data_IF_031777715764
#
_entry.id   IF_031777715764
#
_cell.length_a   1.000
_cell.length_b   1.000
_cell.length_c   1.000
_cell.angle_alpha   90.00
_cell.angle_beta   90.00
_cell.angle_gamma   90.00
#
_symmetry.space_group_name_H-M   'P 1'
#
loop_
_entity.id
_entity.type
_entity.pdbx_description
1 polymer ?
#
# COMPACT_ATOMS: atom_id res chain seq x y z
N UNK A 1 -50.17 -19.19 22.70
CA UNK A 1 -49.21 -19.34 21.55
C UNK A 1 -49.10 -18.08 20.53
N UNK A 2 -50.37 -17.23 20.79
CA UNK A 2 -50.26 -15.95 19.68
C UNK A 2 -49.38 -14.91 20.51
N UNK A 3 -48.76 -15.21 21.32
CA UNK A 3 -47.73 -14.34 21.43
C UNK A 3 -46.48 -14.02 21.22
N UNK A 4 -45.67 -15.77 21.18
CA UNK A 4 -44.13 -15.52 20.41
C UNK A 4 -43.97 -15.70 18.77
N UNK A 5 -44.97 -15.53 18.04
CA UNK A 5 -44.96 -15.31 16.39
C UNK A 5 -44.83 -13.85 16.43
N UNK A 6 -45.44 -13.02 16.70
CA UNK A 6 -45.31 -11.71 16.73
C UNK A 6 -43.86 -10.75 16.97
N UNK A 7 -43.00 -11.17 18.28
CA UNK A 7 -41.96 -10.99 18.70
C UNK A 7 -40.68 -11.58 17.49
N UNK A 8 -40.95 -12.97 17.01
CA UNK A 8 -40.18 -13.40 16.20
C UNK A 8 -40.52 -12.77 14.61
N UNK A 9 -41.56 -12.18 13.85
CA UNK A 9 -42.11 -11.36 12.93
C UNK A 9 -41.30 -9.86 13.01
N UNK A 10 -41.41 -8.94 14.40
CA UNK A 10 -40.45 -7.62 13.97
C UNK A 10 -39.24 -8.15 14.12
N UNK A 11 -38.43 -8.85 14.49
CA UNK A 11 -37.12 -9.50 15.06
C UNK A 11 -36.49 -9.28 13.27
N UNK A 12 -37.22 -10.59 13.02
CA UNK A 12 -36.67 -10.36 11.01
C UNK A 12 -36.76 -9.03 10.41
N UNK A 13 -37.77 -8.21 11.06
CA UNK A 13 -37.78 -7.14 9.91
C UNK A 13 -37.02 -6.18 10.43
N UNK A 14 -36.76 -5.70 11.94
CA UNK A 14 -35.92 -4.85 12.28
C UNK A 14 -34.11 -5.31 11.47
N UNK A 15 -33.91 -6.81 11.58
CA UNK A 15 -32.64 -7.26 10.67
C UNK A 15 -32.73 -7.20 9.10
N UNK A 16 -33.75 -6.93 8.54
CA UNK A 16 -33.99 -6.77 7.37
C UNK A 16 -33.74 -5.28 6.86
N UNK A 17 -34.10 -4.50 7.44
CA UNK A 17 -34.57 -2.96 7.32
C UNK A 17 -32.85 -2.43 7.64
N UNK A 18 -31.97 -3.13 8.81
CA UNK A 18 -30.42 -3.07 8.76
C UNK A 18 -29.70 -3.41 7.86
N UNK A 19 -30.39 -4.45 7.34
CA UNK A 19 -29.31 -4.85 6.35
C UNK A 19 -29.40 -4.21 5.17
N UNK A 20 -30.98 -3.99 4.49
CA UNK A 20 -30.85 -2.81 3.60
C UNK A 20 -30.18 -1.38 3.37
N UNK A 21 -30.32 -1.44 4.69
CA UNK A 21 -29.15 0.18 5.00
C UNK A 21 -27.70 0.19 4.54
N UNK A 22 -27.79 -1.56 4.98
CA UNK A 22 -25.76 -1.29 4.83
C UNK A 22 -25.43 -1.66 3.20
N UNK A 23 -26.58 -2.22 2.12
CA UNK A 23 -25.99 -3.19 1.11
C UNK A 23 -26.25 -1.84 -0.14
N UNK A 24 -26.65 -0.38 0.16
CA UNK A 24 -27.11 -0.33 -0.83
C UNK A 24 -25.62 0.71 -1.08
N UNK A 25 -25.48 1.22 -2.39
CA UNK A 25 -24.58 1.64 -2.93
C UNK A 25 -25.08 3.52 -2.97
N UNK A 26 -23.96 4.23 -2.84
CA UNK A 26 -24.23 5.72 -2.39
C UNK A 26 -24.70 6.06 -3.86
N UNK A 27 -25.46 5.96 -3.88
CA UNK A 27 -26.58 6.63 -5.57
C UNK A 27 -28.23 7.24 -5.21
N UNK A 28 -28.48 7.68 -3.95
CA UNK A 28 -29.67 8.52 -3.66
C UNK A 28 -29.46 9.30 -3.00
N UNK A 29 -28.95 10.40 -3.19
CA UNK A 29 -29.18 11.99 -2.81
C UNK A 29 -28.82 13.15 -3.94
N UNK A 30 -29.58 12.51 -5.16
CA UNK A 30 -29.95 13.70 -5.33
C UNK A 30 -31.24 13.94 -6.65
N UNK A 31 -32.27 14.76 -5.42
CA UNK A 31 -32.99 15.80 -6.16
C UNK A 31 -33.07 16.77 -6.73
N UNK A 32 -33.06 17.05 -7.96
CA UNK A 32 -33.62 18.12 -8.90
C UNK A 32 -32.80 19.05 -9.20
N UNK A 33 -32.19 19.42 -10.18
CA UNK A 33 -32.04 20.22 -11.23
C UNK A 33 -31.58 19.85 -12.47
N UNK A 34 -32.51 20.49 -13.64
CA UNK A 34 -32.67 20.00 -15.09
C UNK A 34 -31.15 21.13 -15.19
N UNK A 35 -30.31 20.47 -15.94
CA UNK A 35 -29.63 20.97 -17.24
C UNK A 35 -29.00 22.86 -17.10
N UNK A 36 -27.33 22.93 -17.07
CA UNK A 36 -26.70 22.04 -18.38
C UNK A 36 -25.49 21.03 -18.39
N UNK A 37 -25.49 19.69 -17.47
CA UNK A 37 -24.63 18.69 -17.77
C UNK A 37 -24.16 18.39 -18.74
N UNK A 38 -24.59 18.53 -20.05
CA UNK A 38 -24.11 17.55 -20.79
C UNK A 38 -22.72 18.07 -22.16
N UNK A 39 -22.65 19.76 -21.72
CA UNK A 39 -21.84 20.53 -22.47
C UNK A 39 -20.16 20.91 -21.56
N UNK A 40 -20.28 20.45 -20.11
CA UNK A 40 -18.97 20.10 -19.48
C UNK A 40 -18.66 19.06 -19.28
N UNK A 41 -19.95 17.84 -19.31
CA UNK A 41 -19.66 16.25 -19.24
C UNK A 41 -18.15 16.09 -20.75
N UNK A 42 -18.70 16.85 -22.00
CA UNK A 42 -17.67 16.64 -23.13
C UNK A 42 -16.64 16.98 -22.85
N UNK A 43 -16.54 18.47 -22.67
CA UNK A 43 -15.54 19.10 -22.07
C UNK A 43 -14.09 18.51 -21.01
N UNK A 44 -15.06 17.88 -19.94
CA UNK A 44 -13.88 17.33 -18.89
C UNK A 44 -13.36 16.37 -19.27
N UNK A 45 -14.51 15.22 -20.51
CA UNK A 45 -13.99 13.97 -20.76
C UNK A 45 -12.85 14.08 -22.25
N UNK A 46 -12.56 15.14 -22.74
CA UNK A 46 -11.34 15.66 -24.04
C UNK A 46 -10.38 15.80 -22.90
N UNK A 47 -10.73 17.46 -21.91
CA UNK A 47 -9.28 17.13 -21.12
C UNK A 47 -8.70 15.83 -20.72
N UNK A 48 -9.74 15.26 -19.90
CA UNK A 48 -9.13 13.62 -18.96
C UNK A 48 -8.06 12.91 -20.44
N UNK A 49 -9.00 12.45 -21.76
CA UNK A 49 -9.00 12.32 -23.00
C UNK A 49 -6.99 12.51 -23.28
N UNK A 50 -6.93 14.02 -23.26
CA UNK A 50 -5.70 14.80 -23.65
C UNK A 50 -4.42 14.49 -22.10
N UNK A 51 -4.70 14.25 -21.19
CA UNK A 51 -3.72 14.20 -20.37
C UNK A 51 -3.89 12.56 -20.23
N UNK A 52 -4.28 11.55 -20.34
CA UNK A 52 -4.35 10.16 -20.60
C UNK A 52 -3.29 10.45 -21.78
N UNK A 53 -3.54 10.82 -23.21
CA UNK A 53 -2.55 10.43 -24.38
C UNK A 53 -0.90 10.91 -23.75
N UNK A 54 -1.14 12.20 -23.25
CA UNK A 54 0.33 12.78 -22.35
C UNK A 54 0.42 11.96 -21.60
N UNK A 55 0.38 11.16 -20.90
CA UNK A 55 0.67 10.05 -20.03
C UNK A 55 1.24 8.86 -21.01
N UNK A 56 0.35 8.33 -21.84
CA UNK A 56 0.73 7.54 -22.96
C UNK A 56 2.07 7.64 -23.79
N UNK A 57 1.79 8.37 -24.02
CA UNK A 57 2.86 9.15 -25.03
C UNK A 57 4.79 9.35 -24.29
N UNK A 58 4.64 9.31 -23.39
CA UNK A 58 5.87 9.19 -22.57
C UNK A 58 5.86 7.80 -22.14
N UNK A 59 5.29 6.27 -22.57
CA UNK A 59 5.25 5.38 -22.54
C UNK A 59 5.94 4.48 -23.50
N UNK A 60 5.54 4.95 -24.59
CA UNK A 60 6.31 4.95 -26.01
C UNK A 60 8.08 4.86 -26.31
N UNK A 61 8.41 4.06 -25.28
CA UNK A 61 10.18 3.60 -25.35
C UNK A 61 9.77 1.89 -25.61
N UNK A 62 10.36 1.66 -27.09
CA UNK A 62 10.98 -0.03 -27.83
C UNK A 62 11.43 -0.71 -26.14
N UNK A 63 10.76 -1.58 -26.49
CA UNK A 63 12.08 -2.59 -25.18
C UNK A 63 13.21 -2.64 -26.31
N UNK A 64 13.95 -2.32 -25.63
CA UNK A 64 15.62 -2.32 -25.84
C UNK A 64 16.13 -4.03 -24.74
N UNK A 65 16.52 -4.47 -25.95
CA UNK A 65 17.41 -5.83 -25.38
C UNK A 65 17.01 -6.96 -24.35
N UNK A 66 15.75 -7.47 -24.22
CA UNK A 66 15.99 -8.75 -23.17
C UNK A 66 17.44 -9.43 -23.75
N UNK A 67 18.41 -9.07 -22.68
CA UNK A 67 19.14 -9.91 -22.45
C UNK A 67 19.26 -11.42 -20.83
N UNK A 68 19.29 -12.59 -21.61
CA UNK A 68 19.84 -13.28 -21.11
C UNK A 68 21.08 -13.62 -20.40
N UNK A 69 21.04 -13.43 -18.82
CA UNK A 69 22.33 -13.87 -17.70
C UNK A 69 21.33 -14.29 -16.34
N UNK A 70 21.20 -15.42 -17.10
CA UNK A 70 20.76 -16.56 -15.98
C UNK A 70 21.22 -16.70 -15.03
N UNK A 71 22.21 -16.32 -14.41
CA UNK A 71 23.05 -16.86 -13.28
C UNK A 71 23.41 -15.54 -12.27
N UNK A 72 23.06 -15.51 -10.66
CA UNK A 72 23.29 -15.34 -9.61
C UNK A 72 23.33 -13.97 -9.13
N UNK A 73 21.82 -13.20 -9.93
CA UNK A 73 21.22 -11.46 -9.14
C UNK A 73 20.44 -12.72 -8.07
N UNK A 74 20.11 -13.64 -7.56
CA UNK A 74 19.03 -13.26 -6.55
C UNK A 74 19.12 -13.54 -5.31
N UNK A 75 20.13 -14.00 -4.31
CA UNK A 75 20.92 -14.03 -3.42
C UNK A 75 21.89 -13.23 -3.21
N UNK A 76 23.36 -12.86 -3.56
CA UNK A 76 24.34 -12.13 -3.46
C UNK A 76 24.41 -11.22 -4.38
N UNK A 77 23.35 -10.64 -4.90
CA UNK A 77 23.24 -9.12 -5.63
C UNK A 77 24.13 -7.86 -5.31
N UNK A 78 24.92 -7.90 -3.98
CA UNK A 78 25.85 -7.26 -3.32
C UNK A 78 27.22 -7.27 -3.52
N UNK A 79 27.31 -8.55 -4.06
CA UNK A 79 28.80 -8.70 -4.66
C UNK A 79 29.24 -8.79 -6.09
N UNK A 80 28.14 -8.81 -6.76
CA UNK A 80 27.80 -9.26 -8.19
C UNK A 80 27.56 -7.60 -7.82
N UNK A 81 26.92 -6.51 -7.93
CA UNK A 81 27.12 -5.29 -8.15
C UNK A 81 28.52 -4.47 -8.22
N UNK A 82 29.46 -4.94 -7.60
CA UNK A 82 30.55 -4.21 -7.32
C UNK A 82 31.84 -4.44 -8.86
N UNK A 83 31.12 -5.42 -9.66
CA UNK A 83 31.73 -5.57 -11.30
C UNK A 83 30.69 -5.34 -11.88
N UNK A 84 29.73 -4.50 -11.78
CA UNK A 84 28.95 -3.76 -12.61
C UNK A 84 29.69 -2.92 -13.81
N UNK A 85 29.58 -3.00 -14.86
CA UNK A 85 30.12 -1.89 -15.74
C UNK A 85 29.15 -0.67 -15.65
N UNK A 86 29.59 0.25 -16.43
CA UNK A 86 28.61 1.63 -16.58
C UNK A 86 27.12 1.63 -16.88
N UNK A 87 27.26 0.42 -17.85
CA UNK A 87 25.69 0.24 -18.43
C UNK A 87 24.99 -0.41 -17.77
N UNK A 88 25.81 -1.68 -17.08
CA UNK A 88 24.78 -2.46 -16.46
C UNK A 88 24.03 -1.54 -15.08
N UNK A 89 25.14 -0.99 -14.43
CA UNK A 89 24.75 0.13 -13.21
C UNK A 89 23.07 0.67 -13.97
N UNK A 90 23.43 1.48 -15.50
CA UNK A 90 22.29 2.04 -16.05
C UNK A 90 21.29 1.27 -15.99
N UNK A 91 21.11 0.33 -16.05
CA UNK A 91 19.92 -0.54 -16.45
C UNK A 91 19.50 -1.09 -15.59
N UNK A 92 20.47 -1.32 -14.22
CA UNK A 92 19.53 -1.72 -12.68
C UNK A 92 19.30 -0.83 -12.40
N UNK A 93 19.57 0.87 -12.32
CA UNK A 93 18.94 1.58 -12.17
C UNK A 93 17.24 1.65 -12.88
N UNK A 94 17.42 1.71 -14.37
CA UNK A 94 16.01 1.87 -14.67
C UNK A 94 15.35 0.80 -14.45
N UNK A 95 16.00 -0.51 -14.09
CA UNK A 95 14.74 -1.45 -13.66
C UNK A 95 14.32 -1.05 -12.15
N UNK A 96 15.13 -1.09 -11.10
CA UNK A 96 14.67 -0.47 -9.96
C UNK A 96 13.63 0.79 -10.16
N UNK A 97 13.63 1.92 -11.30
CA UNK A 97 12.82 3.21 -11.70
C UNK A 97 12.04 2.23 -12.03
N UNK A 98 11.17 1.56 -13.25
CA UNK A 98 10.51 0.76 -13.12
C UNK A 98 9.62 0.05 -12.59
N UNK A 99 10.52 -0.69 -11.09
CA UNK A 99 10.07 -1.17 -9.76
C UNK A 99 8.93 -0.50 -9.65
N UNK A 100 9.38 0.63 -9.16
CA UNK A 100 8.91 1.55 -8.26
C UNK A 100 7.71 1.95 -9.01
N UNK A 101 7.70 2.45 -10.06
CA UNK A 101 6.30 2.53 -11.04
C UNK A 101 5.36 1.44 -10.96
N UNK A 102 5.80 0.35 -11.14
CA UNK A 102 4.87 -0.83 -10.56
C UNK A 102 4.33 -1.04 -9.58
N UNK A 103 5.31 -0.84 -8.51
CA UNK A 103 4.45 -1.21 -6.98
C UNK A 103 3.90 0.14 -6.23
N UNK A 104 4.17 1.11 -7.21
CA UNK A 104 3.52 2.71 -6.41
C UNK A 104 3.82 3.40 -6.15
N UNK A 105 5.20 3.48 -6.02
CA UNK A 105 6.18 4.30 -5.10
C UNK A 105 6.78 5.39 -6.07
N UNK A 106 5.92 6.17 -6.10
CA UNK A 106 6.20 7.42 -6.77
C UNK A 106 6.08 8.65 -5.49
N UNK A 107 6.87 9.48 -5.50
CA UNK A 107 5.99 10.58 -4.48
C UNK A 107 6.00 11.72 -5.18
N UNK A 108 5.08 12.77 -4.73
CA UNK A 108 4.86 14.50 -4.58
C UNK A 108 5.92 14.70 -4.31
N UNK A 109 6.74 15.45 -5.38
CA UNK A 109 8.06 16.38 -4.79
C UNK A 109 8.05 17.33 -3.18
N UNK A 110 8.68 17.38 -2.40
CA UNK A 110 8.26 17.97 -1.06
C UNK A 110 9.33 19.34 -1.81
N UNK A 111 8.52 20.54 -1.97
CA UNK A 111 9.21 21.93 -2.21
C UNK A 111 10.26 22.17 -1.28
N UNK A 112 10.30 21.61 -0.46
CA UNK A 112 11.60 21.57 0.54
C UNK A 112 12.79 20.91 0.75
N UNK A 113 12.77 19.50 -0.58
CA UNK A 113 13.63 18.14 -0.70
C UNK A 113 14.22 18.32 -1.94
N UNK A 114 15.72 19.08 -1.79
CA UNK A 114 16.80 18.65 -2.83
C UNK A 114 16.67 16.99 -3.93
N UNK A 115 15.76 16.63 -3.05
CA UNK A 115 15.53 14.90 -3.94
C UNK A 115 14.20 15.12 -4.54
N UNK A 116 14.66 15.25 -6.08
CA UNK A 116 14.25 14.55 -7.27
C UNK A 116 13.61 13.45 -6.99
N UNK A 117 12.32 12.72 -7.21
CA UNK A 117 12.04 11.37 -7.35
C UNK A 117 12.23 10.93 -8.59
N UNK A 118 12.62 10.16 -9.26
CA UNK A 118 13.08 9.46 -10.89
C UNK A 118 11.66 9.54 -11.65
N UNK A 119 10.47 9.45 -10.86
CA UNK A 119 9.31 8.94 -11.51
C UNK A 119 8.19 10.25 -11.09
N UNK A 120 9.05 11.13 -10.68
CA UNK A 120 7.62 12.47 -10.55
C UNK A 120 7.00 13.30 -11.39
N UNK A 121 8.13 13.16 -12.54
CA UNK A 121 7.17 13.90 -14.01
C UNK A 121 5.79 12.68 -14.55
N UNK A 122 5.44 11.49 -13.99
CA UNK A 122 4.37 10.58 -14.32
C UNK A 122 3.43 11.26 -13.35
N UNK A 123 3.48 11.88 -11.95
CA UNK A 123 2.22 12.16 -11.41
C UNK A 123 2.10 14.12 -11.57
N UNK A 124 2.93 14.51 -12.02
CA UNK A 124 3.29 16.17 -12.18
C UNK A 124 1.68 16.79 -12.64
N UNK A 125 0.95 16.03 -13.66
CA UNK A 125 0.17 16.53 -14.20
C UNK A 125 -1.55 16.57 -13.17
N UNK A 126 -1.06 15.70 -12.12
CA UNK A 126 -2.15 15.31 -11.36
C UNK A 126 -2.08 16.37 -10.39
N UNK A 127 -0.79 16.77 -10.08
CA UNK A 127 -0.73 17.35 -8.53
C UNK A 127 -1.75 19.13 -8.29
N UNK A 128 -1.72 19.33 -9.37
CA UNK A 128 -2.70 20.74 -9.50
C UNK A 128 -3.95 20.51 -10.03
N UNK A 129 -4.74 19.55 -10.34
CA UNK A 129 -5.97 18.85 -10.47
C UNK A 129 -6.44 19.00 -9.11
N UNK A 130 -7.62 19.93 -8.98
CA UNK A 130 -8.50 19.53 -7.92
C UNK A 130 -9.11 18.40 -7.44
N UNK A 131 -8.99 18.07 -5.94
CA UNK A 131 -9.50 16.49 -5.64
C UNK A 131 -10.40 15.66 -6.39
N UNK A 132 -11.57 17.08 -6.35
CA UNK A 132 -13.04 15.97 -7.24
C UNK A 132 -12.87 15.62 -8.52
N UNK A 133 -11.55 16.38 -9.02
CA UNK A 133 -12.05 16.24 -10.44
C UNK A 133 -10.65 15.08 -10.56
N UNK A 134 -9.67 14.98 -9.73
CA UNK A 134 -9.16 13.86 -9.72
C UNK A 134 -9.46 12.10 -9.13
N UNK A 135 -10.18 12.60 -8.74
CA UNK A 135 -10.97 11.51 -8.13
C UNK A 135 -11.93 11.06 -9.36
N UNK A 136 -12.19 11.58 -10.49
CA UNK A 136 -12.91 11.10 -11.45
C UNK A 136 -11.95 10.22 -12.45
N UNK A 137 -10.56 10.56 -12.40
CA UNK A 137 -9.93 10.09 -13.33
C UNK A 137 -9.52 8.92 -12.32
N UNK A 138 -9.14 9.12 -11.53
CA UNK A 138 -8.77 8.01 -9.96
C UNK A 138 -9.82 6.54 -10.33
N UNK A 139 -11.46 6.96 -10.51
CA UNK A 139 -12.36 6.04 -10.36
C UNK A 139 -12.16 5.23 -11.75
N UNK A 140 -11.24 5.46 -13.00
CA UNK A 140 -11.11 5.27 -14.52
C UNK A 140 -9.99 4.04 -14.19
N UNK A 141 -9.62 3.99 -13.03
CA UNK A 141 -8.10 3.25 -12.83
C UNK A 141 -7.10 4.03 -13.13
N UNK A 142 -6.78 4.76 -13.51
CA UNK A 142 -5.66 6.06 -13.38
C UNK A 142 -5.15 5.64 -12.10
N UNK A 143 -3.65 4.93 -12.44
CA UNK A 143 -2.43 4.71 -11.46
C UNK A 143 -1.96 5.94 -10.50
N UNK A 144 -2.01 6.81 -11.95
CA UNK A 144 -0.99 7.77 -11.03
C UNK A 144 -2.24 8.96 -10.95
N UNK A 145 -3.44 9.24 -11.27
CA UNK A 145 -4.29 9.59 -10.31
C UNK A 145 -4.77 9.17 -8.93
N UNK A 146 -4.99 7.75 -9.01
CA UNK A 146 -5.00 7.04 -7.72
C UNK A 146 -3.52 7.62 -6.37
N UNK A 147 -2.18 7.26 -6.65
CA UNK A 147 -0.97 7.31 -6.20
C UNK A 147 -0.80 8.92 -5.90
N UNK A 148 -1.22 9.97 -6.50
CA UNK A 148 -1.64 11.68 -6.01
C UNK A 148 -2.62 11.41 -5.45
N UNK A 149 -3.99 11.41 -5.50
CA UNK A 149 -4.61 11.35 -4.67
C UNK A 149 -4.50 10.70 -3.09
N UNK A 150 -3.91 9.61 -3.23
CA UNK A 150 -3.37 8.90 -1.42
C UNK A 150 -2.54 9.93 -1.08
N UNK A 151 -1.87 11.10 -1.77
CA UNK A 151 -0.73 11.70 -1.15
C UNK A 151 -1.09 13.29 -0.59
N UNK A 152 -1.81 13.74 -1.44
CA UNK A 152 -2.71 15.00 -1.40
C UNK A 152 -3.11 15.43 -0.04
N UNK A 153 -2.86 16.31 0.50
CA UNK A 153 -3.03 17.07 2.18
C UNK A 153 -4.64 17.24 2.51
N UNK A 154 -4.77 18.10 1.12
CA UNK A 154 -6.56 18.53 0.77
C UNK A 154 -7.47 17.41 0.48
N UNK A 155 -7.21 15.78 0.37
CA UNK A 155 -8.03 14.71 -0.05
C UNK A 155 -8.36 14.50 0.82
N UNK A 156 -9.59 14.45 1.06
CA UNK A 156 -10.69 13.72 2.30
C UNK A 156 -9.94 12.45 2.68
N UNK A 157 -9.96 12.04 3.83
CA UNK A 157 -9.73 10.88 4.31
C UNK A 157 -10.03 9.54 3.25
N UNK A 158 -11.60 9.38 3.04
CA UNK A 158 -12.70 8.55 3.15
C UNK A 158 -11.72 8.33 1.69
N UNK A 159 -11.71 9.24 0.62
CA UNK A 159 -10.89 9.60 -0.21
C UNK A 159 -9.80 9.06 -0.93
N UNK A 160 -8.64 9.40 0.02
CA UNK A 160 -7.16 8.50 0.41
C UNK A 160 -7.66 6.74 0.38
N UNK A 161 -8.36 6.40 1.75
CA UNK A 161 -8.43 4.98 1.92
C UNK A 161 -9.24 4.26 0.96
N UNK A 162 -10.37 4.85 0.36
CA UNK A 162 -10.64 4.18 -0.90
C UNK A 162 -9.25 4.14 -2.46
N UNK A 163 -8.25 4.91 -2.32
CA UNK A 163 -7.42 4.73 -3.36
C UNK A 163 -6.32 4.01 -2.86
N UNK A 164 -6.11 4.16 -1.73
CA UNK A 164 -4.86 2.76 -1.18
C UNK A 164 -5.57 1.25 -1.41
N UNK A 165 -6.92 1.30 -0.89
CA UNK A 165 -7.59 0.01 -1.44
C UNK A 165 -8.00 -0.15 -2.51
N UNK A 166 -7.92 0.73 -3.56
CA UNK A 166 -8.16 0.59 -4.97
C UNK A 166 -6.46 -0.16 -5.55
N UNK A 167 -5.36 0.68 -5.50
CA UNK A 167 -4.06 0.87 -5.78
C UNK A 167 -3.80 -0.74 -4.99
N UNK A 168 -4.25 -1.52 -4.03
CA UNK A 168 -3.80 -2.41 -3.65
C UNK A 168 -4.47 -3.72 -4.57
N UNK A 169 -5.94 -3.17 -4.87
CA UNK A 169 -6.27 -4.20 -5.98
C UNK A 169 -4.89 -4.43 -7.39
N UNK A 170 -5.27 -3.57 -7.44
CA UNK A 170 -4.56 -3.12 -8.83
C UNK A 170 -3.26 -3.81 -9.12
N UNK A 171 -2.69 -4.33 -7.34
CA UNK A 171 -1.17 -4.80 -7.32
C UNK A 171 -0.06 -3.73 -7.07
N UNK A 172 -0.58 -2.46 -6.58
CA UNK A 172 0.46 -1.35 -6.14
C UNK A 172 0.84 -1.53 -4.79
N UNK A 173 1.70 -2.32 -4.37
CA UNK A 173 1.59 -2.62 -3.33
C UNK A 173 2.37 -1.51 -1.97
N UNK A 174 3.04 -0.45 -2.71
CA UNK A 174 4.15 1.15 -1.80
C UNK A 174 3.34 1.87 -0.72
N UNK A 175 2.91 3.12 -1.63
CA UNK A 175 2.02 3.63 -0.53
C UNK A 175 0.96 3.38 -0.46
N UNK A 176 0.52 2.16 -1.29
CA UNK A 176 -1.08 1.61 -0.70
C UNK A 176 -1.02 0.96 0.58
N UNK A 177 -0.28 0.21 0.72
CA UNK A 177 0.42 -0.52 1.79
C UNK A 177 0.34 0.26 3.08
N UNK A 178 1.29 0.69 2.96
CA UNK A 178 2.01 1.82 3.92
C UNK A 178 0.52 2.66 4.43
N UNK A 179 -0.42 3.42 3.48
CA UNK A 179 -1.65 4.19 4.17
C UNK A 179 -2.49 2.93 5.06
N UNK A 180 -2.31 1.80 4.02
CA UNK A 180 -3.66 1.05 5.32
C UNK A 180 -3.12 0.40 6.04
N UNK A 181 -2.06 0.34 6.56
CA UNK A 181 -1.37 -0.15 7.83
C UNK A 181 -1.32 1.26 8.45
N UNK A 182 -0.96 2.37 8.05
CA UNK A 182 -1.13 3.92 8.97
C UNK A 182 -2.26 3.47 9.56
N UNK A 183 -3.05 3.62 8.45
CA UNK A 183 -4.67 3.86 9.57
C UNK A 183 -5.15 2.86 9.99
N UNK A 184 -5.31 1.42 9.80
CA UNK A 184 -5.48 0.35 10.69
C UNK A 184 -4.66 0.74 12.32
N UNK A 185 -3.62 1.14 11.97
CA UNK A 185 -2.51 1.23 13.70
C UNK A 185 -3.60 2.65 14.19
N UNK A 186 -3.91 3.44 13.56
CA UNK A 186 -4.34 4.94 14.02
C UNK A 186 -5.70 4.14 14.61
N UNK A 187 -6.07 3.53 13.97
CA UNK A 187 -7.54 3.01 14.60
C UNK A 187 -7.38 1.78 16.09
N UNK A 188 -6.67 1.55 16.19
CA UNK A 188 -6.64 0.71 16.85
C UNK A 188 -5.52 1.56 18.23
N UNK A 189 -5.27 2.56 18.24
CA UNK A 189 -4.57 3.59 19.12
C UNK A 189 -6.05 4.61 19.63
N UNK A 190 -6.30 5.00 18.47
CA UNK A 190 -7.75 6.02 19.00
C UNK A 190 -8.80 5.04 20.00
N UNK A 191 -9.07 3.58 19.13
CA UNK A 191 -9.97 3.11 19.97
C UNK A 191 -9.46 2.24 21.51
N UNK A 192 -7.56 2.47 21.42
CA UNK A 192 -7.48 1.91 22.75
C UNK A 192 -7.60 3.52 23.41
N UNK A 193 -7.32 4.48 22.97
CA UNK A 193 -7.74 5.77 23.96
C UNK A 193 -8.77 5.79 24.12
N UNK A 194 -9.87 5.67 24.00
CA UNK A 194 -11.47 5.88 24.41
C UNK A 194 -11.74 4.90 25.67
N UNK A 195 -10.98 3.32 25.66
CA UNK A 195 -11.05 2.64 26.60
C UNK A 195 -10.16 1.92 27.67
N UNK A 196 -8.75 2.93 27.41
CA UNK A 196 -7.46 2.20 28.19
C UNK A 196 -7.25 0.49 28.05
N UNK A 197 -7.95 0.14 27.34
CA UNK A 197 -7.92 -2.04 27.96
C UNK A 197 -7.76 -1.89 26.18
N UNK A 198 -7.22 -3.44 26.16
CA UNK A 198 -7.09 -4.26 24.57
C UNK A 198 -8.10 -5.12 24.45
N UNK A 199 -8.98 -4.52 23.28
CA UNK A 199 -10.10 -5.15 23.30
C UNK A 199 -9.97 -5.76 21.59
N UNK A 200 -10.85 -7.24 21.61
CA UNK A 200 -10.69 -7.58 20.42
C UNK A 200 -10.89 -6.86 19.00
N UNK A 201 -11.30 -5.76 18.97
CA UNK A 201 -10.99 -4.74 17.47
C UNK A 201 -9.94 -4.38 18.05
N UNK A 202 -9.29 -3.74 18.85
CA UNK A 202 -8.20 -3.04 18.98
C UNK A 202 -6.70 -4.06 18.26
N UNK A 203 -7.49 -5.72 18.84
CA UNK A 203 -6.64 -6.94 18.30
C UNK A 203 -6.33 -7.07 16.82
N UNK A 204 -8.08 -7.09 15.99
CA UNK A 204 -8.25 -7.23 14.95
C UNK A 204 -7.63 -5.69 14.30
N UNK A 205 -7.35 -4.96 14.40
CA UNK A 205 -6.78 -4.04 13.36
C UNK A 205 -5.34 -3.78 13.57
N UNK A 206 -4.78 -4.32 14.49
CA UNK A 206 -3.43 -4.56 14.59
C UNK A 206 -2.79 -5.90 14.15
N UNK A 207 -3.96 -6.62 13.83
CA UNK A 207 -3.96 -8.06 12.90
C UNK A 207 -4.01 -7.48 11.76
N UNK A 208 -4.65 -6.61 11.52
CA UNK A 208 -4.98 -6.43 9.65
C UNK A 208 -3.79 -5.60 9.28
N UNK A 209 -3.19 -5.26 10.34
CA UNK A 209 -1.84 -4.00 9.69
C UNK A 209 -0.73 -4.97 9.95
N UNK A 210 -0.41 -6.04 10.66
CA UNK A 210 0.52 -6.94 10.05
C UNK A 210 0.26 -8.24 9.14
N UNK A 211 -1.19 -8.14 8.67
CA UNK A 211 -1.48 -8.90 7.40
C UNK A 211 -0.81 -8.07 5.89
N UNK A 212 -1.14 -6.75 5.93
CA UNK A 212 -0.43 -6.16 5.01
C UNK A 212 1.26 -6.00 4.98
N UNK A 213 2.11 -5.56 6.34
CA UNK A 213 3.18 -6.27 6.16
C UNK A 213 3.84 -7.35 5.70
N UNK A 214 3.33 -8.62 6.32
CA UNK A 214 3.64 -9.65 5.94
C UNK A 214 3.36 -9.96 4.32
N UNK A 215 1.95 -9.28 3.85
CA UNK A 215 1.55 -9.56 2.42
C UNK A 215 2.88 -8.66 1.42
N UNK A 216 3.15 -7.28 1.73
CA UNK A 216 4.02 -6.68 1.45
C UNK A 216 5.35 -6.87 0.85
N UNK A 217 5.75 -8.05 2.44
CA UNK A 217 6.95 -8.20 2.17
C UNK A 217 6.89 -10.14 1.32
N UNK A 218 5.81 -10.39 1.21
CA UNK A 218 5.89 -11.80 0.09
C UNK A 218 5.92 -11.19 -1.09
N UNK A 219 6.15 -9.93 -1.37
CA UNK A 219 5.44 -9.01 -3.06
C UNK A 219 7.49 -7.95 -2.78
N UNK A 220 7.93 -8.64 -2.14
CA UNK A 220 9.25 -7.79 -1.59
C UNK A 220 9.39 -6.05 -2.01
N UNK A 221 8.40 -5.96 -0.63
CA UNK A 221 8.22 -4.83 -0.53
C UNK A 221 8.04 -4.53 0.60
N UNK A 222 9.28 -3.62 1.53
CA UNK A 222 9.52 -3.09 2.62
C UNK A 222 8.21 -1.59 3.38
N UNK A 223 7.77 -1.46 2.25
CA UNK A 223 7.49 0.00 2.82
C UNK A 223 5.87 0.32 3.90
N UNK A 224 5.42 -1.06 3.61
CA UNK A 224 4.27 -1.55 4.74
C UNK A 224 5.12 -1.40 5.81
N UNK A 225 5.99 -2.58 6.33
CA UNK A 225 6.99 -2.77 7.38
C UNK A 225 7.09 -1.23 7.50
N UNK A 226 7.90 -0.36 7.08
CA UNK A 226 8.48 0.77 7.17
C UNK A 226 6.94 1.84 7.92
N UNK A 227 6.36 1.89 7.02
CA UNK A 227 4.92 2.67 8.08
C UNK A 227 4.75 1.68 9.54
N UNK A 228 4.62 0.46 9.47
CA UNK A 228 4.29 0.19 10.68
C UNK A 228 5.08 0.31 11.75
N UNK A 229 6.17 0.38 11.18
CA UNK A 229 7.71 0.37 12.72
C UNK A 229 7.33 1.99 12.51
N UNK A 230 7.13 3.27 11.65
CA UNK A 230 7.01 4.28 11.71
C UNK A 230 5.78 4.92 13.08
N UNK A 231 4.47 3.87 12.95
CA UNK A 231 3.39 4.37 13.43
C UNK A 231 3.38 3.77 14.93
N UNK A 232 4.25 1.95 15.11
CA UNK A 232 4.54 1.62 16.21
C UNK A 232 5.75 2.38 17.15
N UNK A 233 6.36 3.50 16.40
CA UNK A 233 7.57 3.89 17.32
C UNK A 233 6.77 4.54 18.78
N UNK A 234 7.33 4.23 20.16
CA UNK A 234 6.69 4.97 21.23
C UNK A 234 7.10 5.98 21.29
N UNK A 235 7.87 6.57 20.45
CA UNK A 235 8.15 7.98 20.44
C UNK A 235 6.74 9.03 20.17
N UNK A 236 5.96 8.09 19.38
CA UNK A 236 4.68 8.69 18.25
C UNK A 236 3.11 7.92 18.99
N UNK A 237 3.47 7.13 20.53
CA UNK A 237 2.33 6.55 21.09
C UNK A 237 2.25 7.46 22.35
N UNK A 238 0.80 8.20 21.88
CA UNK A 238 0.28 8.91 22.99
C UNK A 238 -0.11 7.48 23.64
N UNK A 239 -0.75 7.98 25.06
CA UNK A 239 -1.58 6.42 26.30
C UNK A 239 -1.03 5.49 26.91
N UNK A 240 -0.05 5.26 26.45
CA UNK A 240 0.87 3.87 27.26
C UNK A 240 0.51 2.88 26.67
N UNK A 241 0.12 2.76 24.77
CA UNK A 241 -0.84 1.57 24.28
C UNK A 241 0.60 1.16 23.64
N UNK A 242 0.86 -0.24 23.86
CA UNK A 242 1.90 -1.08 23.10
C UNK A 242 1.26 -1.95 22.41
N UNK A 243 1.30 -1.71 21.02
CA UNK A 243 1.55 -2.63 20.05
C UNK A 243 1.53 -4.14 20.42
N UNK A 244 2.78 -4.39 21.02
CA UNK A 244 3.19 -5.94 21.59
C UNK A 244 2.46 -6.22 22.45
N UNK A 245 2.05 -5.82 23.40
CA UNK A 245 0.84 -6.00 24.38
C UNK A 245 -0.91 -6.63 23.57
N UNK A 246 -0.74 -5.44 22.72
CA UNK A 246 -2.03 -5.75 21.81
C UNK A 246 -2.41 -6.86 21.23
N UNK A 247 -1.36 -7.74 20.97
CA UNK A 247 -1.10 -8.58 20.20
C UNK A 247 -0.56 -10.11 20.90
N UNK A 248 -0.10 -9.67 22.34
CA UNK A 248 0.73 -11.47 23.24
C UNK A 248 0.11 -12.25 22.64
N UNK A 249 -1.33 -12.28 22.84
CA UNK A 249 -1.89 -14.21 22.63
C UNK A 249 -2.25 -14.77 20.85
N UNK A 250 -1.62 -13.80 20.17
CA UNK A 250 -1.91 -13.75 18.48
C UNK A 250 -0.45 -14.35 18.30
N UNK A 251 -0.42 -15.10 17.59
CA UNK A 251 0.81 -15.96 17.41
C UNK A 251 1.15 -15.72 15.34
N UNK A 252 1.75 -16.41 15.32
CA UNK A 252 2.29 -16.51 13.54
C UNK A 252 1.05 -17.19 12.33
N UNK A 253 0.59 -18.19 13.38
CA UNK A 253 -0.04 -18.83 12.67
C UNK A 253 -2.01 -17.66 12.03
N UNK A 254 -2.11 -17.01 13.13
CA UNK A 254 -3.10 -16.14 13.01
C UNK A 254 -2.78 -15.11 11.86
N UNK A 255 -1.43 -14.77 11.83
CA UNK A 255 -0.97 -13.49 11.21
C UNK A 255 -1.34 -13.95 9.90
N UNK A 256 -0.69 -15.36 9.66
CA UNK A 256 -0.47 -16.02 8.72
C UNK A 256 -2.33 -16.52 7.71
N UNK A 257 -3.09 -16.41 8.54
CA UNK A 257 -4.50 -16.93 8.23
C UNK A 257 -4.66 -15.08 7.78
N UNK A 258 -4.85 -14.20 8.30
CA UNK A 258 -5.65 -12.93 8.20
C UNK A 258 -4.75 -12.47 6.69
N UNK A 259 -3.56 -12.89 6.31
CA UNK A 259 -2.41 -12.24 5.39
C UNK A 259 -3.42 -13.47 3.97
N UNK A 260 -3.51 -14.49 4.24
CA UNK A 260 -4.41 -15.38 2.96
C UNK A 260 -5.76 -15.06 3.30
N UNK A 261 -6.59 -14.73 4.43
CA UNK A 261 -7.81 -13.82 3.90
C UNK A 261 -7.79 -12.57 2.93
N UNK A 262 -6.85 -12.21 2.92
CA UNK A 262 -6.50 -11.05 2.76
C UNK A 262 -6.17 -10.78 1.24
N UNK A 263 -5.31 -12.04 0.71
CA UNK A 263 -4.79 -12.35 -0.46
C UNK A 263 -6.42 -12.93 -0.94
N UNK A 264 -6.88 -13.93 -0.58
CA UNK A 264 -8.13 -14.39 -1.18
C UNK A 264 -9.27 -13.22 -1.29
N UNK A 265 -9.66 -12.18 -0.94
CA UNK A 265 -10.26 -10.91 -0.99
C UNK A 265 -9.43 -10.24 -2.22
N UNK A 266 -8.03 -9.79 -2.61
CA UNK A 266 -7.70 -9.19 -3.40
C UNK A 266 -8.27 -10.04 -4.40
N UNK A 267 -8.24 -11.25 -4.74
CA UNK A 267 -7.97 -11.79 -5.72
C UNK A 267 -9.88 -11.95 -6.40
N UNK A 268 -10.45 -12.26 -5.46
CA UNK A 268 -12.00 -11.81 -5.53
C UNK A 268 -12.57 -11.18 -5.95
N UNK A 269 -12.28 -9.63 -5.63
CA UNK A 269 -12.11 -8.08 -6.51
C UNK A 269 -11.54 -8.17 -7.49
N UNK A 270 -9.88 -8.72 -8.14
CA UNK A 270 -9.59 -8.39 -8.81
C UNK A 270 -10.26 -9.53 -9.94
N UNK A 271 -11.09 -10.50 -9.59
CA UNK A 271 -11.93 -11.42 -10.52
C UNK A 271 -13.25 -10.76 -10.75
N UNK A 272 -13.66 -10.07 -9.75
CA UNK A 272 -15.18 -8.96 -10.16
C UNK A 272 -14.82 -7.98 -11.67
N UNK A 273 -13.50 -7.74 -11.47
CA UNK A 273 -13.11 -6.48 -12.90
C UNK A 273 -12.29 -6.96 -13.60
N UNK A 274 -12.22 -8.18 -13.98
CA UNK A 274 -11.58 -9.04 -14.98
C UNK A 274 -9.99 -9.06 -15.29
N UNK A 275 -9.53 -8.53 -13.76
CA UNK A 275 -8.42 -8.64 -13.71
C UNK A 275 -7.44 -10.07 -13.32
N UNK A 276 -6.36 -10.57 -13.91
CA UNK A 276 -5.96 -11.89 -13.38
C UNK A 276 -5.66 -11.82 -11.76
N UNK A 277 -5.56 -13.21 -11.66
CA UNK A 277 -5.08 -13.36 -9.72
C UNK A 277 -3.84 -12.48 -9.35
N UNK A 278 -3.91 -12.32 -8.09
CA UNK A 278 -2.44 -11.27 -7.98
C UNK A 278 -1.12 -12.22 -7.97
N UNK A 279 -0.95 -13.62 -7.68
CA UNK A 279 0.27 -14.23 -7.94
C UNK A 279 0.25 -13.87 -9.53
N UNK A 280 -0.27 -13.60 -10.44
CA UNK A 280 0.20 -14.12 -11.73
C UNK A 280 0.93 -12.49 -12.21
N UNK A 281 0.53 -11.35 -11.07
CA UNK A 281 1.94 -10.39 -11.63
C UNK A 281 3.29 -10.78 -10.76
N UNK A 282 3.98 -10.72 -12.20
CA UNK A 282 5.68 -11.22 -11.88
C UNK A 282 6.31 -10.12 -11.16
N UNK A 283 7.35 -10.60 -9.74
CA UNK A 283 7.87 -9.49 -9.22
C UNK A 283 9.23 -9.78 -10.18
N UNK A 284 9.90 -8.70 -10.53
CA UNK A 284 11.10 -8.64 -11.52
C UNK A 284 12.05 -9.03 -10.63
N UNK A 285 13.21 -9.26 -11.28
CA UNK A 285 14.27 -9.80 -10.31
C UNK A 285 14.89 -8.87 -9.48
N UNK A 286 15.15 -7.27 -9.70
CA UNK A 286 15.36 -6.13 -9.26
C UNK A 286 14.97 -6.25 -7.79
N UNK A 287 13.60 -6.29 -7.84
CA UNK A 287 12.64 -6.48 -6.70
C UNK A 287 13.17 -6.73 -5.08
N UNK A 288 14.31 -7.75 -5.29
CA UNK A 288 15.14 -8.59 -4.33
C UNK A 288 16.13 -7.46 -3.72
N UNK A 289 17.09 -7.17 -4.73
CA UNK A 289 17.95 -5.99 -4.43
C UNK A 289 17.28 -4.88 -3.31
N UNK A 290 16.68 -4.25 -4.37
CA UNK A 290 15.58 -2.98 -3.54
C UNK A 290 14.82 -3.40 -2.61
N UNK A 291 14.68 -4.42 -2.10
CA UNK A 291 14.07 -5.09 -0.66
C UNK A 291 15.20 -4.95 0.16
N UNK A 292 16.00 -5.90 -0.20
CA UNK A 292 17.58 -5.43 0.41
C UNK A 292 18.00 -4.81 1.49
N UNK A 293 17.96 -3.59 0.27
CA UNK A 293 18.45 -2.11 0.49
C UNK A 293 17.34 -1.45 1.34
N UNK A 294 16.14 -1.06 1.20
CA UNK A 294 15.33 -0.78 1.89
C UNK A 294 15.06 -1.63 3.41
N UNK A 295 15.21 -2.89 3.67
CA UNK A 295 15.51 -3.42 4.88
C UNK A 295 17.11 -2.90 5.58
N UNK A 296 17.60 -2.95 5.21
CA UNK A 296 18.80 -1.93 5.39
C UNK A 296 18.94 -0.87 6.14
N UNK A 297 18.47 -0.07 4.78
CA UNK A 297 18.04 1.41 5.68
C UNK A 297 16.79 1.50 6.87
N UNK A 298 16.18 0.71 6.94
CA UNK A 298 14.99 0.30 8.46
C UNK A 298 15.73 -0.28 9.29
N UNK A 299 16.47 -1.28 9.06
CA UNK A 299 17.44 -1.30 10.06
C UNK A 299 18.26 -0.16 10.52
N UNK A 300 19.56 0.53 9.84
CA UNK A 300 19.94 1.78 10.36
C UNK A 300 19.32 2.46 11.08
N UNK A 301 17.98 2.88 10.56
CA UNK A 301 17.01 3.94 11.48
C UNK A 301 16.25 3.24 12.30
N UNK A 302 15.95 2.37 12.76
CA UNK A 302 14.97 1.77 13.51
C UNK A 302 15.59 0.53 14.29
N UNK A 303 16.68 -0.09 13.85
CA UNK A 303 17.00 -1.87 14.19
C UNK A 303 16.40 -1.95 15.33
N UNK A 304 16.85 -1.18 16.39
CA UNK A 304 16.49 -2.00 17.90
C UNK A 304 14.79 -1.84 17.98
N UNK A 305 13.77 -1.10 17.72
CA UNK A 305 12.69 -1.43 17.48
C UNK A 305 12.30 -2.60 16.39
N UNK A 306 12.86 -3.01 15.60
CA UNK A 306 12.52 -3.52 14.73
C UNK A 306 13.08 -5.52 15.47
N UNK A 307 14.18 -4.98 16.41
CA UNK A 307 14.79 -6.63 16.73
C UNK A 307 13.96 -6.55 18.19
N UNK A 308 13.15 -5.69 18.47
CA UNK A 308 12.74 -5.86 20.03
C UNK A 308 10.90 -6.33 19.71
N UNK A 309 10.66 -5.57 18.95
CA UNK A 309 9.51 -6.05 18.09
C UNK A 309 9.09 -7.53 18.38
N UNK A 310 8.26 -7.95 19.23
CA UNK A 310 7.45 -9.51 18.95
C UNK A 310 6.86 -9.81 17.95
N UNK A 311 5.83 -9.01 17.92
CA UNK A 311 5.23 -9.08 17.08
C UNK A 311 5.61 -9.20 15.20
N UNK A 312 6.49 -8.40 14.62
CA UNK A 312 7.38 -8.52 13.56
C UNK A 312 8.28 -9.64 13.56
N UNK A 313 8.59 -10.69 14.92
CA UNK A 313 9.02 -11.78 14.90
C UNK A 313 8.07 -12.65 14.84
N UNK A 314 6.74 -12.58 14.38
CA UNK A 314 6.01 -13.53 13.94
C UNK A 314 5.53 -13.94 12.71
N UNK A 315 6.01 -12.39 11.87
CA UNK A 315 6.06 -13.01 10.47
C UNK A 315 6.60 -13.88 9.84
N UNK A 316 6.25 -14.74 8.94
CA UNK A 316 6.93 -16.16 8.73
C UNK A 316 7.53 -15.50 6.98
N UNK A 317 7.51 -14.94 6.45
CA UNK A 317 8.00 -14.46 5.08
C UNK A 317 9.26 -14.32 5.43
N UNK A 318 10.25 -13.74 6.52
CA UNK A 318 11.09 -12.71 5.84
C UNK A 318 11.48 -13.15 7.75
N UNK A 319 12.79 -14.15 8.18
CA UNK A 319 13.25 -13.92 9.32
C UNK A 319 13.99 -12.57 9.41
N UNK A 320 13.04 -11.38 9.94
CA UNK A 320 13.33 -9.98 10.53
C UNK A 320 14.32 -10.09 11.73
N UNK A 321 14.57 -11.52 12.41
CA UNK A 321 15.83 -11.18 13.06
C UNK A 321 17.36 -11.75 12.74
N UNK A 322 17.44 -12.41 11.00
CA UNK A 322 18.42 -12.55 10.75
C UNK A 322 18.71 -11.68 9.16
N UNK A 323 19.15 -10.78 9.40
CA UNK A 323 19.92 -9.97 8.30
C UNK A 323 20.53 -10.88 7.03
N UNK A 324 20.60 -10.62 5.80
CA UNK A 324 20.52 -11.10 4.86
C UNK A 324 22.21 -10.67 4.52
N UNK A 325 23.36 -11.54 3.87
CA UNK A 325 24.89 -10.90 3.64
C UNK A 325 24.55 -9.55 2.99
N UNK A 326 23.49 -9.44 2.01
CA UNK A 326 23.96 -8.20 1.45
C UNK A 326 23.15 -7.01 2.11
N UNK A 327 22.05 -7.32 3.07
CA UNK A 327 21.70 -6.55 3.98
C UNK A 327 22.60 -6.02 4.71
N UNK A 328 23.15 -6.67 5.35
CA UNK A 328 25.06 -6.75 6.20
C UNK A 328 25.59 -5.92 5.85
N UNK A 329 26.06 -6.13 4.72
CA UNK A 329 27.02 -5.65 4.04
C UNK A 329 26.84 -4.39 3.87
N UNK A 330 25.26 -3.94 3.05
CA UNK A 330 25.02 -2.62 2.94
C UNK A 330 25.00 -1.52 4.29
N UNK A 331 24.30 -1.93 5.16
CA UNK A 331 24.31 -1.64 6.61
C UNK A 331 25.91 -1.26 6.62
N UNK A 332 26.76 -1.94 6.84
CA UNK A 332 27.96 -1.60 7.04
C UNK A 332 28.67 -0.59 6.38
N UNK A 333 28.20 -0.45 4.87
CA UNK A 333 28.72 0.72 4.48
C UNK A 333 28.29 2.28 4.51
N UNK A 334 26.35 2.10 4.96
CA UNK A 334 26.14 2.98 5.38
C UNK A 334 26.78 3.49 6.87
N UNK A 335 27.10 2.68 7.85
CA UNK A 335 27.77 3.20 8.84
C UNK A 335 29.26 3.51 8.70
N UNK A 336 30.16 2.94 8.17
CA UNK A 336 31.41 4.35 7.94
C UNK A 336 31.17 5.42 7.01
N UNK A 337 30.39 5.72 5.99
CA UNK A 337 30.04 6.88 5.45
C UNK A 337 29.56 7.76 6.13
N UNK A 338 29.10 7.53 7.44
CA UNK A 338 28.51 8.56 8.73
C UNK A 338 29.71 8.93 9.70
#
# INVERSE_FOLDING_TARGET
MKGKVAVLISLITTIGLVYWFILQPPEALSGTSKEPYKQQRDKTNDEVKDIRKLALNQNEREPQAVFNSEDEIGEEWCKVERNFSPQQRKNSQNEASEWDVQRGNILIPDYHSAFESHNAGLIAPYVDIEPDKLLLSAKSDDKFALITLLQRDDAAKEKKDWAAYRLMLLGNTSLALGHLVMKEVSLAKHKFAEGSIVTKEIENHMLNSLAYVSYGIARMDASALRAYVIATNPKHLSHNFSPDEALDKIDSAAINARKNDLVEFINSERAQLHLNPISDIKIPEIARKEFDISIAILYASFGSQIAESKNLMKISEHDLSRKSDCVSEFLSRLTQSS
#
